data_IF_182270654425
#
_entry.id   IF_182270654425
#
_cell.length_a   1.000
_cell.length_b   1.000
_cell.length_c   1.000
_cell.angle_alpha   90.00
_cell.angle_beta   90.00
_cell.angle_gamma   90.00
#
_symmetry.space_group_name_H-M   'P 1'
#
loop_
_entity.id
_entity.type
_entity.pdbx_description
1 polymer ?
#
# COMPACT_ATOMS: atom_id res chain seq x y z
N UNK A 1 -7.78 -7.93 3.44
CA UNK A 1 -8.43 -6.82 3.44
C UNK A 1 -7.33 -5.65 3.26
N UNK A 2 -7.71 -4.45 2.27
CA UNK A 2 -7.24 -2.94 2.25
C UNK A 2 -7.37 -2.48 2.97
N UNK A 3 -6.79 -2.16 3.87
CA UNK A 3 -6.63 -0.54 4.37
C UNK A 3 -6.62 0.84 3.23
N UNK A 4 -7.01 1.89 3.36
CA UNK A 4 -7.19 3.12 2.43
C UNK A 4 -6.56 4.48 3.43
N UNK A 5 -5.83 5.03 3.50
CA UNK A 5 -5.52 6.28 4.50
C UNK A 5 -5.30 7.46 3.42
N UNK A 6 -5.93 8.87 3.05
CA UNK A 6 -5.44 10.27 3.06
C UNK A 6 -5.11 10.79 4.03
N UNK A 7 -3.64 11.37 3.84
CA UNK A 7 -3.27 12.28 4.89
C UNK A 7 -2.14 13.42 4.52
N UNK A 8 -2.00 14.59 5.48
CA UNK A 8 -1.64 15.59 4.75
C UNK A 8 -0.26 15.22 5.95
N UNK A 9 1.29 15.24 4.82
CA UNK A 9 2.62 15.68 5.81
C UNK A 9 3.23 16.03 5.29
N UNK A 10 4.02 17.51 6.16
CA UNK A 10 4.16 18.90 5.87
C UNK A 10 4.22 19.51 4.54
N UNK A 11 2.36 20.11 5.02
CA UNK A 11 1.73 20.32 4.12
C UNK A 11 1.53 19.80 2.12
N UNK A 12 2.34 18.36 2.13
CA UNK A 12 2.11 17.79 0.94
C UNK A 12 0.89 16.50 0.89
N UNK A 13 -0.24 16.02 0.40
CA UNK A 13 -0.99 15.21 0.65
C UNK A 13 -0.09 13.99 -0.09
N UNK A 14 -0.55 12.98 0.67
CA UNK A 14 0.12 11.41 0.26
C UNK A 14 -1.43 10.49 0.78
N UNK A 15 -1.38 9.66 -0.14
CA UNK A 15 -2.09 8.15 -0.04
C UNK A 15 -1.59 7.15 0.51
N UNK A 16 -1.97 6.20 1.36
CA UNK A 16 -1.64 5.18 1.46
C UNK A 16 -2.44 3.96 1.27
N UNK A 17 -2.04 2.87 0.75
CA UNK A 17 -2.50 1.78 0.66
C UNK A 17 -2.02 0.68 0.99
N UNK A 18 -2.47 -0.28 2.07
CA UNK A 18 -2.03 -1.12 2.99
C UNK A 18 -2.58 -2.46 2.50
N UNK A 19 -2.28 -3.47 2.25
CA UNK A 19 -2.63 -4.74 2.22
C UNK A 19 -2.22 -5.50 3.84
N UNK A 20 -2.98 -6.19 3.97
CA UNK A 20 -2.49 -6.89 5.18
C UNK A 20 -2.99 -8.43 5.31
N UNK A 21 -2.31 -9.04 5.35
CA UNK A 21 -2.11 -10.75 5.43
C UNK A 21 -1.65 -11.16 6.45
N UNK A 22 -1.97 -12.62 6.97
CA UNK A 22 -1.79 -13.47 8.52
C UNK A 22 -1.07 -14.39 7.63
N UNK A 23 -0.15 -14.84 8.09
CA UNK A 23 0.52 -16.16 7.82
C UNK A 23 1.41 -16.60 9.15
N UNK A 24 1.01 -17.69 9.47
CA UNK A 24 1.50 -18.95 10.76
C UNK A 24 1.19 -17.77 12.15
N UNK A 25 -0.11 -17.36 12.28
CA UNK A 25 -0.22 -16.42 13.21
C UNK A 25 0.38 -14.97 13.35
N UNK A 26 1.23 -15.08 12.60
CA UNK A 26 1.83 -12.99 12.41
C UNK A 26 1.14 -12.94 11.51
N UNK A 27 0.97 -11.27 11.51
CA UNK A 27 0.17 -10.25 10.87
C UNK A 27 1.31 -9.67 10.22
N UNK A 28 1.22 -9.80 8.53
CA UNK A 28 2.20 -8.77 7.75
C UNK A 28 1.71 -7.58 7.29
N UNK A 29 2.68 -6.54 6.43
CA UNK A 29 1.78 -5.53 6.02
C UNK A 29 2.82 -4.75 5.12
N UNK A 30 2.47 -4.23 3.71
CA UNK A 30 2.82 -3.90 2.44
C UNK A 30 2.79 -2.63 2.93
N UNK A 31 3.11 -0.84 2.76
CA UNK A 31 2.77 0.51 2.75
C UNK A 31 3.27 0.79 1.48
N UNK A 32 2.57 1.24 0.27
CA UNK A 32 2.35 1.55 -0.60
C UNK A 32 1.95 3.15 -0.84
N UNK A 33 2.85 4.16 -0.62
CA UNK A 33 2.84 5.52 -0.31
C UNK A 33 2.91 6.70 -1.69
N UNK A 34 1.84 7.35 -1.85
CA UNK A 34 2.46 7.97 -3.18
C UNK A 34 1.40 8.88 -3.05
N UNK A 35 1.51 9.97 -3.98
CA UNK A 35 1.30 11.78 -3.73
C UNK A 35 -0.32 11.40 -5.02
N UNK A 36 -1.08 11.91 -4.48
CA UNK A 36 -2.51 12.00 -5.17
C UNK A 36 -2.21 11.94 -6.61
N UNK A 37 -1.36 13.13 -7.36
CA UNK A 37 -1.54 13.47 -8.56
C UNK A 37 -0.31 12.22 -9.21
N UNK A 38 0.60 11.21 -8.79
CA UNK A 38 0.58 9.89 -9.39
C UNK A 38 -0.38 8.82 -8.58
N UNK A 39 -1.99 8.65 -8.71
CA UNK A 39 -2.28 7.78 -8.40
C UNK A 39 -2.28 6.40 -8.97
N UNK A 40 -2.60 6.86 -10.23
CA UNK A 40 -2.97 5.90 -11.54
C UNK A 40 -1.58 5.05 -11.70
N UNK A 41 -0.48 5.75 -11.68
CA UNK A 41 1.12 4.68 -11.91
C UNK A 41 1.04 4.03 -10.25
N UNK A 42 1.02 4.74 -8.87
CA UNK A 42 1.37 4.15 -8.07
C UNK A 42 0.69 2.91 -7.65
N UNK A 43 -1.14 2.84 -8.48
CA UNK A 43 -1.93 1.94 -8.22
C UNK A 43 -1.72 0.64 -9.06
N UNK A 44 -0.44 0.90 -10.18
CA UNK A 44 -0.30 0.01 -11.42
C UNK A 44 1.10 -0.87 -11.12
N UNK A 45 2.04 -0.39 -9.91
CA UNK A 45 3.18 -0.89 -9.10
C UNK A 45 2.15 -1.74 -7.73
N UNK A 46 1.24 -1.03 -7.39
CA UNK A 46 0.37 -1.85 -6.00
C UNK A 46 0.01 -3.15 -6.73
N UNK A 47 -0.58 -2.94 -7.89
CA UNK A 47 -0.98 -4.35 -8.25
C UNK A 47 0.25 -5.48 -8.73
N UNK A 48 1.00 -5.53 -8.67
CA UNK A 48 2.53 -6.12 -9.06
C UNK A 48 2.84 -6.27 -7.84
N UNK A 49 3.26 -5.24 -7.01
CA UNK A 49 3.51 -6.00 -5.71
C UNK A 49 2.38 -6.73 -4.71
N UNK A 50 1.44 -6.75 -4.96
CA UNK A 50 0.52 -7.13 -4.50
C UNK A 50 0.37 -8.90 -4.99
N UNK A 51 0.34 -9.30 -6.22
CA UNK A 51 0.34 -10.04 -7.21
C UNK A 51 1.95 -11.29 -6.99
N UNK A 52 2.28 -10.38 -6.58
CA UNK A 52 4.09 -10.92 -6.57
C UNK A 52 4.72 -11.15 -5.02
N UNK A 53 3.79 -10.74 -3.96
CA UNK A 53 4.25 -10.92 -3.13
C UNK A 53 4.21 -12.51 -2.32
N UNK A 54 5.58 -13.12 -1.85
CA UNK A 54 5.33 -14.28 -1.46
C UNK A 54 6.14 -14.50 0.24
N UNK A 55 5.30 -15.04 0.89
CA UNK A 55 5.81 -15.04 1.77
C UNK A 55 6.79 -16.60 1.88
N UNK A 56 8.15 -16.46 2.00
CA UNK A 56 9.16 -17.70 2.03
C UNK A 56 9.21 -18.20 3.42
#
# INVERSE_FOLDING_TARGET
>A
MIREYTFTLKDVPWHARLPGFTADGTAYQVNTWYQPKTEEDALKVYEKVEAGFTLL
#
